data_IF_502682781594
#
_entry.id   IF_502682781594
#
_cell.length_a   1.000
_cell.length_b   1.000
_cell.length_c   1.000
_cell.angle_alpha   90.00
_cell.angle_beta   90.00
_cell.angle_gamma   90.00
#
_symmetry.space_group_name_H-M   'P 1'
#
loop_
_entity.id
_entity.type
_entity.pdbx_description
1 polymer ?
#
# COMPACT_ATOMS: atom_id res chain seq x y z
N UNK A 1 16.06 -3.91 13.28
CA UNK A 1 14.84 -4.53 13.25
C UNK A 1 13.53 -4.62 13.71
N UNK A 2 13.84 -4.73 15.47
CA UNK A 2 12.94 -4.82 16.35
C UNK A 2 11.85 -3.49 16.00
N UNK A 3 12.22 -2.20 15.74
CA UNK A 3 11.47 -0.96 16.00
C UNK A 3 10.67 -0.62 14.53
N UNK A 4 11.44 -1.60 13.90
CA UNK A 4 10.62 -1.57 11.82
C UNK A 4 9.71 -3.09 12.13
N UNK A 5 9.52 -4.04 12.73
CA UNK A 5 8.70 -4.70 12.88
C UNK A 5 7.69 -4.29 13.99
N UNK A 6 7.94 -3.40 15.14
CA UNK A 6 6.93 -3.04 15.95
C UNK A 6 5.77 -1.37 15.10
N UNK A 7 6.48 -0.59 14.42
CA UNK A 7 6.16 0.68 13.85
C UNK A 7 4.62 -0.03 12.37
N UNK A 8 5.22 -1.31 11.85
CA UNK A 8 4.60 -1.48 10.76
C UNK A 8 3.59 -2.65 11.56
N UNK A 9 3.46 -3.24 13.05
CA UNK A 9 2.25 -4.10 13.43
C UNK A 9 1.50 -3.20 14.06
N UNK A 10 1.47 -2.06 14.57
CA UNK A 10 0.62 -1.20 15.28
C UNK A 10 0.25 0.13 14.37
N UNK A 11 -0.36 -0.07 13.26
CA UNK A 11 -1.40 0.57 12.41
C UNK A 11 -2.16 1.87 13.58
N UNK A 12 -3.04 1.76 14.60
CA UNK A 12 -3.47 2.23 15.70
C UNK A 12 -2.65 3.15 15.98
N UNK A 13 -1.32 2.98 16.22
CA UNK A 13 -0.30 4.28 16.81
C UNK A 13 0.55 4.73 15.46
N UNK A 14 1.08 3.72 14.51
CA UNK A 14 1.95 4.36 13.30
C UNK A 14 0.99 4.38 12.03
N UNK A 15 0.20 5.31 12.33
CA UNK A 15 -0.61 5.78 10.73
C UNK A 15 -0.08 5.80 9.26
N UNK A 16 -0.41 5.17 8.46
CA UNK A 16 0.23 5.22 6.67
C UNK A 16 -0.60 6.72 6.19
N UNK A 17 -2.00 7.01 6.74
CA UNK A 17 -2.31 8.62 5.92
C UNK A 17 -1.80 9.64 6.72
N UNK A 18 -1.95 9.28 8.08
CA UNK A 18 -1.24 11.22 8.81
C UNK A 18 0.12 10.89 8.81
N UNK A 19 0.76 12.28 7.81
CA UNK A 19 2.24 12.43 7.04
C UNK A 19 2.46 11.64 6.55
N UNK A 20 2.04 11.00 6.07
CA UNK A 20 2.09 10.45 4.25
C UNK A 20 2.72 8.54 4.75
N UNK A 21 2.92 8.05 3.73
CA UNK A 21 4.06 7.08 3.60
C UNK A 21 5.68 7.62 3.28
N UNK A 22 5.53 8.68 2.40
CA UNK A 22 6.90 9.34 2.01
C UNK A 22 7.71 9.80 3.36
N UNK A 23 9.03 10.02 2.86
CA UNK A 23 10.37 10.36 3.44
C UNK A 23 9.97 11.71 3.83
N UNK A 24 9.51 12.66 2.85
CA UNK A 24 9.53 14.19 2.90
C UNK A 24 7.79 13.97 3.40
N UNK A 25 7.88 15.12 4.59
CA UNK A 25 6.73 15.60 5.25
C UNK A 25 5.60 16.21 3.74
N UNK A 26 4.66 16.30 4.17
CA UNK A 26 3.42 16.73 3.02
C UNK A 26 3.55 18.29 3.50
N UNK A 27 3.19 19.16 2.23
CA UNK A 27 3.07 20.68 2.92
C UNK A 27 1.32 20.61 3.52
N UNK A 28 1.44 21.94 4.49
CA UNK A 28 0.69 22.59 5.03
C UNK A 28 -0.56 22.53 4.36
N UNK A 29 -1.77 21.91 4.65
CA UNK A 29 -3.14 22.15 4.08
C UNK A 29 -3.06 21.80 2.56
N UNK A 30 -2.28 20.81 1.87
CA UNK A 30 -2.21 20.66 0.60
C UNK A 30 -3.34 19.53 0.48
N UNK A 31 -4.19 19.67 -0.45
CA UNK A 31 -5.54 19.09 -0.14
C UNK A 31 -5.57 17.71 -1.31
N UNK A 32 -4.44 18.47 -2.47
CA UNK A 32 -4.39 17.53 -3.10
C UNK A 32 -3.94 16.40 -3.01
N UNK A 33 -2.78 16.46 -1.94
CA UNK A 33 -1.60 15.59 -1.84
C UNK A 33 -2.55 14.66 -0.43
N UNK A 34 -3.85 15.18 0.41
CA UNK A 34 -4.38 14.31 1.19
C UNK A 34 -5.32 13.83 0.36
N UNK A 35 -5.88 14.01 -0.70
CA UNK A 35 -7.02 13.69 -1.55
C UNK A 35 -5.74 12.23 -2.31
N UNK A 36 -5.16 12.25 -2.37
CA UNK A 36 -4.32 10.98 -3.45
C UNK A 36 -4.01 10.23 -1.75
N UNK A 37 -3.40 10.40 -1.16
CA UNK A 37 -3.57 9.59 -0.01
C UNK A 37 -4.56 9.06 0.43
N UNK A 38 -5.90 9.31 0.34
CA UNK A 38 -7.19 8.81 0.45
C UNK A 38 -7.41 7.67 -0.52
N UNK A 39 -6.69 7.74 -1.69
CA UNK A 39 -7.34 7.53 -3.17
C UNK A 39 -6.73 6.24 -3.04
N UNK A 40 -5.18 5.88 -2.46
CA UNK A 40 -4.28 4.97 -2.43
C UNK A 40 -4.13 3.99 -1.57
N UNK A 41 -4.67 2.79 -1.88
CA UNK A 41 -4.43 1.83 -0.69
C UNK A 41 -3.10 1.75 -0.04
N UNK A 42 -1.89 2.35 -0.75
CA UNK A 42 -0.64 2.14 0.10
C UNK A 42 -1.01 3.29 1.37
N UNK A 43 -1.64 4.36 1.12
CA UNK A 43 -1.53 5.03 2.20
C UNK A 43 -3.05 5.17 3.11
N UNK A 44 -3.84 4.10 3.29
CA UNK A 44 -5.00 4.15 4.09
C UNK A 44 -4.83 3.14 4.96
N UNK A 45 -5.14 3.78 6.29
CA UNK A 45 -5.35 2.87 7.31
C UNK A 45 -6.60 1.91 7.68
N UNK A 46 -6.42 0.89 8.47
CA UNK A 46 -7.97 -0.22 8.67
C UNK A 46 -8.84 1.64 9.27
N UNK A 47 -9.90 0.84 9.02
CA UNK A 47 -10.39 -0.93 8.47
C UNK A 47 -10.76 -0.42 6.93
N UNK A 48 -10.57 0.79 6.13
CA UNK A 48 -10.51 0.93 4.70
C UNK A 48 -9.08 -0.05 4.12
N UNK A 49 -8.26 0.40 4.43
CA UNK A 49 -6.45 -0.48 3.90
C UNK A 49 -7.22 -2.36 3.84
N UNK A 50 -7.77 -2.53 4.92
CA UNK A 50 -7.80 -3.99 5.03
C UNK A 50 -9.27 -4.72 4.43
N UNK A 51 -10.51 -3.71 4.03
CA UNK A 51 -11.13 -3.80 3.15
C UNK A 51 -10.86 -4.29 1.96
N UNK A 52 -9.78 -3.27 1.43
CA UNK A 52 -9.58 -2.86 -0.25
C UNK A 52 -8.16 -4.02 -0.63
N UNK A 53 -7.15 -4.54 0.49
CA UNK A 53 -7.02 -5.31 0.41
C UNK A 53 -7.02 -6.77 0.51
N UNK A 54 -7.89 -6.96 0.65
CA UNK A 54 -8.78 -8.64 0.95
C UNK A 54 -9.29 -8.31 -0.56
N UNK A 55 -9.66 -7.47 -1.04
CA UNK A 55 -9.74 -7.32 -2.83
C UNK A 55 -8.75 -7.65 -3.68
N UNK A 56 -7.86 -6.66 -3.52
CA UNK A 56 -6.66 -6.61 -4.37
C UNK A 56 -5.74 -8.16 -4.36
N UNK A 57 -5.62 -8.56 -3.13
CA UNK A 57 -4.92 -9.98 -2.71
C UNK A 57 -5.10 -11.08 -3.65
N UNK A 58 -6.75 -11.33 -4.01
CA UNK A 58 -7.05 -12.40 -5.26
C UNK A 58 -6.09 -12.47 -6.13
N UNK A 59 -5.84 -11.05 -6.82
CA UNK A 59 -4.90 -11.00 -8.09
C UNK A 59 -3.62 -11.24 -7.49
N UNK A 60 -2.80 -11.47 -6.23
CA UNK A 60 -1.42 -11.62 -5.96
C UNK A 60 -1.57 -12.93 -5.84
N UNK A 61 -2.14 -13.98 -6.16
CA UNK A 61 -1.49 -15.80 -5.46
C UNK A 61 -0.79 -16.03 -6.82
N UNK A 62 -0.37 -17.17 -6.14
CA UNK A 62 1.10 -17.42 -6.44
C UNK A 62 0.90 -18.13 -8.16
N UNK A 63 -0.66 -18.24 -8.28
CA UNK A 63 -1.14 -18.86 -9.37
C UNK A 63 -1.18 -18.13 -10.31
N UNK A 64 -1.78 -16.32 -9.98
CA UNK A 64 -1.81 -15.29 -10.74
C UNK A 64 -0.82 -14.69 -11.31
N UNK A 65 0.32 -15.07 -10.64
CA UNK A 65 1.75 -14.29 -10.40
C UNK A 65 2.51 -15.01 -11.84
N UNK A 66 2.36 -16.67 -11.55
CA UNK A 66 3.04 -17.76 -12.52
C UNK A 66 2.48 -17.34 -13.87
N UNK A 67 1.28 -17.24 -14.17
CA UNK A 67 0.52 -16.61 -15.26
C UNK A 67 1.02 -15.84 -15.68
N UNK A 68 1.11 -14.76 -14.98
CA UNK A 68 1.98 -13.55 -15.45
C UNK A 68 3.01 -13.30 -16.13
N UNK A 69 4.07 -14.29 -15.27
CA UNK A 69 5.35 -14.73 -15.60
C UNK A 69 5.49 -15.39 -16.73
N UNK A 70 4.67 -16.45 -16.86
CA UNK A 70 5.00 -16.86 -18.68
C UNK A 70 4.33 -15.83 -19.98
N UNK A 71 3.71 -14.97 -19.24
CA UNK A 71 2.84 -13.86 -20.04
C UNK A 71 3.89 -13.13 -20.34
N UNK A 72 4.86 -12.61 -19.95
CA UNK A 72 5.73 -11.70 -19.66
C UNK A 72 6.96 -12.17 -20.70
N UNK A 73 7.64 -13.63 -20.46
CA UNK A 73 8.67 -14.27 -20.58
C UNK A 73 8.18 -14.36 -22.42
N UNK A 74 7.27 -14.84 -23.08
CA UNK A 74 6.37 -14.96 -24.07
C UNK A 74 6.35 -13.58 -25.05
N UNK A 75 6.30 -12.59 -24.34
CA UNK A 75 6.27 -11.26 -24.87
C UNK A 75 8.11 -10.23 -24.84
N UNK A 76 9.16 -10.88 -24.65
CA UNK A 76 10.31 -10.22 -24.60
C UNK A 76 11.18 -11.23 -25.20
N UNK A 77 10.55 -12.45 -25.17
CA UNK A 77 11.24 -13.38 -26.14
C UNK A 77 11.47 -13.32 -27.85
#
# INVERSE_FOLDING_TARGET
LEHLREVNRHPEVFSSNKGGTQMQEPAENDEMDQFQRDALMLSMDPPKHTRYRRIVSRGFTPRMINLLEDYLQNRTD
#
